data_IF_177473556620
#
_entry.id   IF_177473556620
#
_cell.length_a   1.000
_cell.length_b   1.000
_cell.length_c   1.000
_cell.angle_alpha   90.00
_cell.angle_beta   90.00
_cell.angle_gamma   90.00
#
_symmetry.space_group_name_H-M   'P 1'
#
loop_
_entity.id
_entity.type
_entity.pdbx_description
1 polymer ?
#
# COMPACT_ATOMS: atom_id res chain seq x y z
N UNK A 1 11.18 -0.48 -1.87
CA UNK A 1 12.79 -1.09 -1.58
C UNK A 1 13.86 -0.07 -0.19
N UNK A 2 13.57 0.90 -0.92
CA UNK A 2 14.88 1.68 -0.15
C UNK A 2 14.52 1.92 1.57
N UNK A 3 13.58 2.12 1.53
CA UNK A 3 12.88 1.69 2.93
C UNK A 3 12.74 0.28 3.41
N UNK A 4 13.06 -0.71 3.17
CA UNK A 4 13.21 -1.93 3.61
C UNK A 4 11.83 -2.63 3.45
N UNK A 5 10.76 -1.84 3.18
CA UNK A 5 9.04 -2.61 2.69
C UNK A 5 9.53 -3.59 1.79
N UNK A 6 8.36 -4.67 2.02
CA UNK A 6 8.41 -5.67 0.53
C UNK A 6 6.58 -5.03 0.15
N UNK A 7 7.16 -5.12 -1.24
CA UNK A 7 6.24 -5.00 -2.41
C UNK A 7 5.37 -6.57 -2.90
N UNK A 8 4.07 -6.02 -2.69
CA UNK A 8 3.45 -7.24 -2.65
C UNK A 8 1.95 -6.26 -3.56
N UNK A 9 1.87 -7.13 -5.18
CA UNK A 9 0.91 -6.35 -5.97
C UNK A 9 -0.14 -7.69 -6.07
N UNK A 10 -1.53 -7.49 -6.55
CA UNK A 10 -2.78 -7.94 -6.30
C UNK A 10 -3.39 -7.38 -7.65
N UNK A 11 -3.68 -8.74 -9.00
CA UNK A 11 -3.88 -8.02 -10.11
C UNK A 11 -5.75 -8.39 -9.97
N UNK A 12 -6.19 -7.54 -10.48
CA UNK A 12 -5.79 -6.76 -11.21
C UNK A 12 -5.27 -5.63 -10.98
N UNK A 13 -3.90 -5.18 -11.10
CA UNK A 13 -3.32 -3.64 -11.45
C UNK A 13 -3.53 -2.61 -12.30
N UNK A 14 -3.29 -1.31 -12.40
CA UNK A 14 -3.01 -0.26 -13.20
C UNK A 14 -2.11 -0.46 -14.06
N UNK A 15 -1.26 -1.55 -14.31
CA UNK A 15 -0.33 -1.83 -15.61
C UNK A 15 -0.16 -3.24 -15.40
N UNK A 16 0.20 -4.03 -16.97
CA UNK A 16 0.93 -5.25 -17.43
C UNK A 16 2.16 -5.40 -16.59
N UNK A 17 1.96 -6.02 -15.94
CA UNK A 17 3.18 -7.14 -15.25
C UNK A 17 4.45 -7.57 -16.21
N UNK A 18 4.03 -7.39 -17.27
CA UNK A 18 4.86 -7.96 -18.51
C UNK A 18 5.72 -6.72 -19.21
N UNK A 19 4.71 -6.01 -18.68
CA UNK A 19 5.43 -4.39 -19.41
C UNK A 19 7.09 -4.10 -19.25
N UNK A 20 7.93 -3.90 -20.30
CA UNK A 20 9.42 -3.68 -20.00
C UNK A 20 9.44 -2.69 -19.69
N UNK A 21 9.15 -1.16 -19.18
CA UNK A 21 9.40 -0.44 -18.44
C UNK A 21 9.12 -0.84 -17.05
N UNK A 22 8.03 -1.56 -16.69
CA UNK A 22 7.70 -2.31 -15.19
C UNK A 22 8.96 -2.80 -14.48
N UNK A 23 9.37 -4.23 -15.95
CA UNK A 23 10.36 -4.83 -15.51
C UNK A 23 12.12 -3.95 -15.46
N UNK A 24 11.79 -3.19 -16.01
CA UNK A 24 13.39 -2.19 -16.22
C UNK A 24 13.17 -1.56 -14.80
N UNK A 25 12.46 -1.10 -14.52
CA UNK A 25 12.58 -0.22 -13.01
C UNK A 25 12.49 -0.88 -11.66
N UNK A 26 11.67 -2.37 -11.55
CA UNK A 26 11.72 -3.33 -10.81
C UNK A 26 13.32 -4.04 -10.77
N UNK A 27 13.97 -4.20 -11.71
CA UNK A 27 15.30 -4.60 -11.93
C UNK A 27 16.44 -3.44 -11.23
N UNK A 28 16.23 -2.22 -11.14
CA UNK A 28 17.15 -0.98 -10.88
C UNK A 28 16.88 -1.04 -9.46
N UNK A 29 15.97 -1.40 -9.32
CA UNK A 29 15.49 -0.74 -8.07
C UNK A 29 15.06 -2.02 -6.27
N UNK A 30 15.09 -3.31 -7.29
CA UNK A 30 14.89 -4.26 -6.73
C UNK A 30 14.86 -6.05 -7.17
N UNK A 31 15.25 -6.83 -6.33
CA UNK A 31 15.29 -8.02 -6.67
C UNK A 31 13.93 -8.79 -7.42
N UNK A 32 13.14 -8.93 -8.60
CA UNK A 32 11.94 -9.39 -9.01
C UNK A 32 11.47 -10.24 -7.99
N UNK A 33 12.46 -11.55 -7.65
CA UNK A 33 12.22 -12.61 -6.75
C UNK A 33 11.61 -12.17 -5.52
N UNK A 34 11.56 -10.60 -4.96
CA UNK A 34 11.24 -10.41 -3.78
C UNK A 34 9.61 -10.14 -3.89
N UNK A 35 9.16 -9.86 -5.28
CA UNK A 35 8.10 -9.26 -5.27
C UNK A 35 6.89 -10.43 -4.98
N UNK A 36 6.13 -10.35 -4.37
CA UNK A 36 4.83 -11.31 -4.68
C UNK A 36 3.74 -10.76 -5.43
N UNK A 37 3.19 -11.44 -5.96
CA UNK A 37 2.12 -11.51 -7.06
C UNK A 37 0.66 -12.24 -6.63
N UNK A 38 -0.44 -11.63 -6.35
CA UNK A 38 -1.89 -12.57 -6.05
C UNK A 38 -2.63 -12.31 -7.22
N UNK A 39 -3.35 -13.38 -7.55
CA UNK A 39 -3.84 -13.30 -9.01
C UNK A 39 -5.52 -12.57 -8.59
N UNK A 40 -5.82 -12.32 -7.26
CA UNK A 40 -6.81 -11.48 -6.67
C UNK A 40 -6.83 -11.08 -5.44
N UNK A 41 -8.00 -10.31 -5.22
CA UNK A 41 -7.93 -9.71 -3.74
C UNK A 41 -8.52 -10.87 -2.78
N UNK A 42 -8.83 -12.01 -3.28
CA UNK A 42 -9.57 -13.35 -2.30
C UNK A 42 -8.29 -13.96 -2.22
N UNK A 43 -7.45 -14.32 -3.11
CA UNK A 43 -5.98 -15.15 -2.61
C UNK A 43 -5.08 -14.05 -2.10
N UNK A 44 -5.05 -13.01 -2.33
CA UNK A 44 -3.80 -12.03 -1.28
C UNK A 44 -4.91 -12.04 0.39
N UNK A 45 -6.36 -12.27 0.79
CA UNK A 45 -6.64 -12.36 1.83
C UNK A 45 -6.77 -13.40 2.56
N UNK A 46 -6.62 -14.44 1.99
CA UNK A 46 -6.36 -16.08 2.10
C UNK A 46 -4.79 -16.26 2.71
N UNK A 47 -4.48 -15.41 1.95
CA UNK A 47 -2.31 -15.47 2.47
C UNK A 47 -2.41 -14.72 3.50
N UNK A 48 -3.06 -14.10 3.76
CA UNK A 48 -2.74 -12.55 4.92
C UNK A 48 -3.99 -12.83 6.34
N UNK A 49 -4.36 -13.94 6.15
CA UNK A 49 -5.33 -14.02 7.48
C UNK A 49 -4.98 -14.07 8.65
N UNK A 50 -3.88 -13.81 9.26
CA UNK A 50 -3.30 -12.85 10.62
C UNK A 50 -3.25 -11.66 10.30
N UNK A 51 -2.86 -10.95 9.12
CA UNK A 51 -1.80 -9.84 9.16
C UNK A 51 -3.26 -8.53 9.52
N UNK A 52 -2.50 -7.35 10.13
CA UNK A 52 -3.61 -6.11 9.79
C UNK A 52 -3.17 -5.47 8.72
N UNK A 53 -4.43 -5.52 7.92
CA UNK A 53 -4.32 -4.61 6.90
C UNK A 53 -4.70 -3.42 6.86
N UNK A 54 -4.18 -2.32 6.80
CA UNK A 54 -4.52 -1.15 6.59
C UNK A 54 -4.67 -0.53 4.87
N UNK A 55 -5.88 -0.08 5.06
CA UNK A 55 -6.42 0.59 3.62
C UNK A 55 -6.48 2.28 3.54
N UNK A 56 -5.17 2.54 2.57
CA UNK A 56 -5.07 3.97 2.63
C UNK A 56 -6.07 4.68 1.52
N UNK A 57 -7.03 5.38 1.81
CA UNK A 57 -8.30 5.49 0.75
C UNK A 57 -8.85 7.23 1.01
N UNK A 58 -9.07 7.82 0.11
CA UNK A 58 -9.58 9.39 0.28
C UNK A 58 -11.10 9.39 1.33
N UNK A 59 -11.62 8.04 1.02
CA UNK A 59 -13.43 7.99 1.52
C UNK A 59 -13.02 7.72 2.81
N UNK A 60 -11.77 7.21 3.69
CA UNK A 60 -11.80 7.41 5.27
C UNK A 60 -11.72 8.21 6.28
N UNK A 61 -12.44 8.21 7.27
CA UNK A 61 -12.69 9.05 8.11
C UNK A 61 -11.35 10.16 8.81
N UNK A 62 -10.51 8.97 9.15
CA UNK A 62 -9.77 8.83 10.26
C UNK A 62 -8.19 9.34 9.02
N UNK A 63 -7.51 10.49 10.01
CA UNK A 63 -6.23 10.56 9.48
C UNK A 63 -4.97 9.73 9.77
N UNK A 64 -3.93 9.09 9.00
CA UNK A 64 -3.09 8.04 8.84
C UNK A 64 -2.38 8.88 10.27
N UNK A 65 -2.25 9.61 10.40
CA UNK A 65 -1.55 10.30 11.53
C UNK A 65 -1.78 9.97 13.48
N UNK A 66 -3.41 9.49 13.02
CA UNK A 66 -4.06 9.54 14.48
C UNK A 66 -4.38 7.87 14.15
N UNK A 67 -3.35 6.91 13.79
CA UNK A 67 -3.75 5.59 14.06
C UNK A 67 -1.91 5.12 14.96
N UNK A 68 -2.35 3.77 15.50
CA UNK A 68 -1.12 3.09 16.08
C UNK A 68 -0.66 2.15 15.17
N UNK A 69 0.52 2.12 14.54
CA UNK A 69 0.72 1.30 13.34
C UNK A 69 1.59 0.09 14.33
N UNK A 70 1.81 -1.09 13.90
CA UNK A 70 2.83 -2.01 14.07
C UNK A 70 3.85 -2.16 13.16
N UNK A 71 5.10 -2.91 13.36
CA UNK A 71 5.94 -3.30 12.51
C UNK A 71 5.54 -4.03 11.40
N UNK A 72 4.53 -4.60 11.42
CA UNK A 72 4.54 -5.95 10.78
C UNK A 72 3.13 -5.61 9.65
N UNK A 73 2.24 -4.42 9.44
CA UNK A 73 1.23 -4.23 9.08
C UNK A 73 1.23 -4.05 7.37
N UNK A 74 0.33 -4.48 7.15
CA UNK A 74 0.14 -4.26 5.70
C UNK A 74 -0.04 -3.10 5.41
N UNK A 75 0.24 -2.14 4.54
CA UNK A 75 0.24 -0.90 3.85
C UNK A 75 -0.93 -1.33 2.52
N UNK A 76 -2.28 -1.21 2.33
CA UNK A 76 -3.10 -1.43 0.95
C UNK A 76 -3.27 -0.11 0.55
N UNK A 77 -3.15 0.08 -1.02
CA UNK A 77 -3.20 0.98 -1.74
C UNK A 77 -4.27 0.42 -3.09
N UNK A 78 -4.76 1.07 -3.05
CA UNK A 78 -5.75 0.89 -4.41
C UNK A 78 -4.78 1.59 -5.87
N UNK A 79 -5.48 1.25 -7.37
CA UNK A 79 -4.86 1.80 -8.34
C UNK A 79 -5.13 3.80 -8.45
N UNK A 80 -4.42 4.23 -9.16
CA UNK A 80 -4.32 5.38 -9.95
C UNK A 80 -5.55 6.43 -9.89
N UNK A 81 -6.00 5.36 -11.18
CA UNK A 81 -7.11 5.73 -12.04
C UNK A 81 -8.64 5.45 -10.97
N UNK A 82 -8.54 4.40 -10.47
CA UNK A 82 -10.17 3.62 -9.66
C UNK A 82 -10.24 4.20 -8.33
N UNK A 83 -9.25 3.71 -7.41
CA UNK A 83 -9.07 3.42 -5.86
C UNK A 83 -9.35 1.45 -5.99
N UNK A 84 -9.45 1.23 -4.60
CA UNK A 84 -10.26 0.15 -4.85
C UNK A 84 -11.78 -0.12 -5.44
N UNK A 85 -11.75 -2.25 -5.58
CA UNK A 85 -13.35 -1.86 -5.30
C UNK A 85 -14.09 -1.99 -3.79
N UNK A 86 -15.10 -1.62 -4.09
CA UNK A 86 -16.54 -1.40 -3.13
C UNK A 86 -16.50 -2.58 -2.14
N UNK A 87 -15.99 -3.84 -2.49
CA UNK A 87 -15.66 -5.18 -1.76
C UNK A 87 -14.65 -4.90 -0.68
N UNK A 88 -13.88 -4.67 -1.18
CA UNK A 88 -12.14 -4.19 -0.35
C UNK A 88 -12.13 -3.14 0.48
N UNK A 89 -13.33 -1.99 -0.16
CA UNK A 89 -13.73 -1.19 1.31
C UNK A 89 -14.44 -1.25 2.34
N UNK A 90 -15.14 -2.49 2.01
CA UNK A 90 -16.33 -3.07 3.01
C UNK A 90 -15.90 -4.17 4.05
N UNK A 91 -15.18 -4.37 3.75
CA UNK A 91 -14.35 -5.88 3.87
C UNK A 91 -12.78 -5.67 4.57
N UNK A 92 -12.43 -4.81 4.77
CA UNK A 92 -11.17 -4.17 5.27
C UNK A 92 -11.25 -3.27 6.22
N UNK A 93 -10.91 -4.04 7.67
CA UNK A 93 -11.32 -3.22 9.10
C UNK A 93 -10.74 -1.65 9.33
N UNK A 94 -9.10 -1.61 8.97
CA UNK A 94 -8.63 -0.31 9.18
C UNK A 94 -8.70 0.77 8.01
N UNK A 95 -9.27 1.46 7.87
CA UNK A 95 -8.72 2.31 6.83
C UNK A 95 -8.69 4.14 7.13
N UNK A 96 -7.75 4.19 6.14
CA UNK A 96 -7.31 5.54 7.04
C UNK A 96 -7.04 6.43 5.53
N UNK A 97 -7.09 8.02 6.18
CA UNK A 97 -6.64 8.89 5.15
C UNK A 97 -5.41 9.76 5.07
N UNK A 98 -4.95 10.50 4.00
CA UNK A 98 -4.06 11.61 4.39
C UNK A 98 -4.72 12.94 3.68
N UNK A 99 -4.93 13.72 4.59
CA UNK A 99 -5.37 14.75 5.20
C UNK A 99 -5.07 15.76 3.32
N UNK A 100 -6.21 16.13 3.09
CA UNK A 100 -6.11 17.00 1.42
C UNK A 100 -6.99 18.14 1.95
N UNK A 101 -6.33 19.22 0.98
CA UNK A 101 -7.18 20.79 0.74
C UNK A 101 -8.38 20.37 0.34
N UNK A 102 -9.29 20.97 0.06
CA UNK A 102 -10.70 20.39 0.09
C UNK A 102 -10.73 20.48 -1.71
N UNK A 103 -11.42 20.04 -2.38
CA UNK A 103 -11.89 19.88 -3.79
C UNK A 103 -10.78 19.40 -4.47
N UNK A 104 -9.37 18.57 -3.41
CA UNK A 104 -8.47 18.15 -4.57
C UNK A 104 -9.03 15.98 -4.60
N UNK A 105 -8.62 15.66 -5.57
CA UNK A 105 -9.37 14.17 -6.57
C UNK A 105 -8.50 13.06 -5.13
N UNK A 106 -6.90 13.12 -5.59
CA UNK A 106 -6.19 12.97 -4.99
C UNK A 106 -4.72 13.03 -5.04
N UNK A 107 -3.72 12.35 -4.34
CA UNK A 107 -2.37 12.35 -4.20
C UNK A 107 -2.19 11.34 -5.32
N UNK A 108 -1.01 11.35 -6.26
CA UNK A 108 0.08 10.08 -6.55
C UNK A 108 0.10 9.14 -5.94
N UNK A 109 0.06 7.84 -6.14
CA UNK A 109 -0.24 6.63 -5.58
C UNK A 109 1.62 6.44 -4.71
N UNK A 110 2.72 6.83 -5.54
CA UNK A 110 3.51 6.62 -4.77
C UNK A 110 4.12 7.41 -3.88
N UNK A 111 3.99 8.77 -4.07
CA UNK A 111 3.75 10.26 -3.19
C UNK A 111 3.09 9.20 -1.92
N UNK A 112 1.19 8.71 -2.05
CA UNK A 112 0.82 8.25 -0.83
C UNK A 112 1.71 6.98 0.16
N UNK A 113 2.04 6.35 -0.78
CA UNK A 113 3.04 4.99 -0.15
C UNK A 113 4.14 5.66 0.60
N UNK A 114 4.82 6.49 0.33
CA UNK A 114 6.14 7.24 0.77
C UNK A 114 5.69 8.16 2.16
N UNK A 115 4.46 8.83 2.19
CA UNK A 115 4.28 9.32 3.22
C UNK A 115 3.54 8.49 4.57
N UNK A 116 2.60 7.37 3.67
CA UNK A 116 1.91 6.74 4.67
C UNK A 116 3.38 5.99 5.14
N UNK A 117 4.21 4.66 4.84
CA UNK A 117 5.32 4.55 5.05
C UNK A 117 6.10 4.58 5.77
N UNK A 118 6.54 6.29 5.57
CA UNK A 118 6.88 6.65 6.32
C UNK A 118 6.74 7.27 8.00
N UNK A 119 5.58 7.43 7.94
CA UNK A 119 4.91 7.37 9.47
C UNK A 119 4.48 6.18 10.37
N UNK A 120 4.34 4.70 9.88
CA UNK A 120 4.46 3.58 9.99
C UNK A 120 6.33 3.35 10.72
N UNK A 121 6.93 4.03 9.48
CA UNK A 121 8.32 3.73 10.03
C UNK A 121 9.18 4.63 11.40
N UNK A 122 8.71 5.79 11.33
CA UNK A 122 8.45 6.49 12.36
C UNK A 122 8.08 6.19 13.85
N UNK A 123 7.13 5.60 13.78
CA UNK A 123 6.16 4.77 14.73
C UNK A 123 6.70 3.62 15.58
N UNK A 124 7.29 3.13 14.62
CA UNK A 124 7.84 1.34 15.09
C UNK A 124 9.16 1.51 15.33
N UNK A 125 9.88 3.17 14.71
CA UNK A 125 11.46 3.31 14.84
C UNK A 125 12.17 2.27 13.89
N UNK A 126 11.53 2.00 13.36
CA UNK A 126 12.75 0.78 12.52
C UNK A 126 13.55 1.53 12.14
N UNK A 127 14.07 2.50 11.25
CA UNK A 127 14.90 2.88 10.78
C UNK A 127 16.14 3.25 11.52
N UNK A 128 15.84 4.22 12.85
CA UNK A 128 16.29 4.89 13.80
C UNK A 128 17.10 3.57 14.51
N UNK A 129 16.55 2.66 14.78
CA UNK A 129 16.91 1.36 15.84
C UNK A 129 18.22 0.47 15.26
N UNK A 130 18.46 0.67 13.86
CA UNK A 130 19.70 0.08 13.33
C UNK A 130 20.76 0.71 12.91
#
# INVERSE_FOLDING_TARGET
SCLGAKLEIIEPCGFLLTDKRFKRVVMDYMDPSKIKIYKSYKEFIEYKKTDRIILITTKAKKSYTNFQYNFNDTLLFGRESAGVPDNVHKTVKYRLKIPMIEKKRSLNLATSVAITLAENLRQTNYLWTK
#
